data_IF_278270218090
#
_entry.id   IF_278270218090
#
_cell.length_a   1.000
_cell.length_b   1.000
_cell.length_c   1.000
_cell.angle_alpha   90.00
_cell.angle_beta   90.00
_cell.angle_gamma   90.00
#
_symmetry.space_group_name_H-M   'P 1'
#
loop_
_entity.id
_entity.type
_entity.pdbx_description
1 polymer ?
#
# COMPACT_ATOMS: atom_id res chain seq x y z
N UNK A 1 12.47 9.93 -13.57
CA UNK A 1 10.77 10.40 -14.37
C UNK A 1 9.98 9.21 -13.08
N UNK A 2 8.96 9.29 -12.58
CA UNK A 2 8.30 9.15 -11.84
C UNK A 2 6.81 8.21 -12.33
N UNK A 3 6.45 7.07 -11.58
CA UNK A 3 5.44 6.54 -12.25
C UNK A 3 4.22 6.37 -11.37
N UNK A 4 2.96 6.67 -11.39
CA UNK A 4 2.09 6.59 -10.44
C UNK A 4 1.02 5.40 -11.24
N UNK A 5 0.53 4.17 -10.33
CA UNK A 5 -0.11 3.69 -11.04
C UNK A 5 -1.89 3.43 -9.95
N UNK A 6 -2.62 4.15 -11.03
CA UNK A 6 -4.13 4.32 -9.96
C UNK A 6 -4.59 3.74 -10.62
N UNK A 7 -5.98 3.56 -9.73
CA UNK A 7 -7.21 3.18 -10.49
C UNK A 7 -8.09 3.13 -8.79
N UNK A 8 -9.30 3.04 -9.26
CA UNK A 8 -10.94 4.08 -8.26
C UNK A 8 -11.79 2.78 -8.52
N UNK A 9 -12.15 2.55 -7.26
CA UNK A 9 -13.62 1.96 -7.43
C UNK A 9 -14.91 2.29 -6.73
N UNK A 10 -15.49 2.62 -7.97
CA UNK A 10 -17.22 2.95 -7.39
C UNK A 10 -17.96 2.50 -7.06
N UNK A 11 -19.25 2.06 -6.18
CA UNK A 11 -20.94 1.98 -6.30
C UNK A 11 -21.76 2.88 -5.90
N UNK A 12 -22.22 2.69 -6.90
CA UNK A 12 -24.45 3.27 -6.41
C UNK A 12 -24.42 2.95 -5.34
N UNK A 13 -25.06 3.80 -4.15
CA UNK A 13 -25.79 3.23 -3.02
C UNK A 13 -27.30 3.75 -3.27
N UNK A 14 -27.91 2.93 -2.00
CA UNK A 14 -29.43 3.14 -2.48
C UNK A 14 -29.91 4.50 -2.82
N UNK A 15 -29.92 5.60 -1.94
CA UNK A 15 -30.12 6.77 -2.13
C UNK A 15 -29.70 7.19 -3.19
N UNK A 16 -29.26 6.94 -4.45
CA UNK A 16 -28.55 7.46 -5.42
C UNK A 16 -27.10 8.01 -5.06
N UNK A 17 -26.27 8.40 -4.25
CA UNK A 17 -25.36 8.92 -4.11
C UNK A 17 -24.37 7.60 -4.70
N UNK A 18 -23.00 7.72 -5.03
CA UNK A 18 -21.79 7.52 -5.28
C UNK A 18 -20.95 7.45 -3.89
N UNK A 19 -20.50 6.16 -4.24
CA UNK A 19 -19.54 5.94 -3.04
C UNK A 19 -17.63 5.59 -3.92
N UNK A 20 -16.98 6.61 -3.90
CA UNK A 20 -15.75 5.84 -3.96
C UNK A 20 -14.81 5.10 -3.33
N UNK A 21 -14.16 4.91 -3.52
CA UNK A 21 -12.70 4.82 -2.92
C UNK A 21 -11.21 4.57 -4.14
N UNK A 22 -10.22 5.50 -4.03
CA UNK A 22 -9.14 5.81 -4.43
C UNK A 22 -7.74 4.74 -4.62
N UNK A 23 -7.05 4.33 -5.49
CA UNK A 23 -5.51 3.54 -4.58
C UNK A 23 -4.87 4.17 -5.63
N UNK A 24 -3.44 4.70 -5.22
CA UNK A 24 -2.52 5.05 -5.51
C UNK A 24 -1.04 3.90 -5.26
N UNK A 25 -0.17 3.74 -6.10
CA UNK A 25 0.79 2.89 -6.22
C UNK A 25 2.27 4.07 -7.06
N UNK A 26 2.91 5.17 -6.01
CA UNK A 26 4.01 6.06 -6.32
C UNK A 26 5.36 5.23 -6.21
N UNK A 27 5.57 5.38 -7.60
CA UNK A 27 7.03 4.82 -7.52
C UNK A 27 8.17 5.91 -8.24
N UNK A 28 9.29 6.56 -7.49
CA UNK A 28 10.42 7.42 -7.40
C UNK A 28 11.07 6.57 -7.50
N UNK A 29 12.42 7.14 -8.24
CA UNK A 29 14.03 6.79 -8.57
C UNK A 29 14.64 6.42 -7.61
N UNK A 30 14.79 5.46 -7.37
CA UNK A 30 15.61 4.96 -5.74
C UNK A 30 15.12 4.71 -4.63
N UNK A 31 13.82 4.84 -4.58
CA UNK A 31 13.03 4.21 -3.61
C UNK A 31 12.25 3.15 -3.61
N UNK A 32 11.63 2.46 -2.70
CA UNK A 32 10.45 1.74 -2.55
C UNK A 32 9.14 2.40 -3.27
N UNK A 33 8.05 1.89 -3.48
CA UNK A 33 6.80 1.73 -3.85
C UNK A 33 6.16 2.86 -2.52
N UNK A 34 5.30 4.04 -2.73
CA UNK A 34 4.74 4.54 -1.68
C UNK A 34 3.21 4.02 -2.24
N UNK A 35 2.67 4.09 -0.99
CA UNK A 35 1.04 3.82 -1.62
C UNK A 35 0.08 4.94 -0.57
N UNK A 36 -0.66 5.29 -1.37
CA UNK A 36 -1.94 5.90 -1.02
C UNK A 36 -3.25 5.62 -1.13
N UNK A 37 -4.20 6.10 -0.52
CA UNK A 37 -5.84 5.97 -0.67
C UNK A 37 -6.44 6.59 -0.35
N UNK A 38 -7.95 6.79 -0.68
CA UNK A 38 -9.05 7.17 0.29
C UNK A 38 -10.19 7.36 0.07
N UNK A 39 -10.72 7.49 0.93
CA UNK A 39 -12.16 8.02 0.03
C UNK A 39 -13.05 8.81 -0.21
N UNK A 40 -13.68 9.06 -1.17
CA UNK A 40 -14.19 10.10 -1.99
C UNK A 40 -16.02 10.07 -2.33
N UNK A 41 -16.98 10.70 -2.48
CA UNK A 41 -17.77 11.01 -3.35
C UNK A 41 -17.92 11.38 -4.55
N UNK A 42 -18.28 10.25 -5.20
CA UNK A 42 -17.90 10.58 -6.95
C UNK A 42 -19.17 10.49 -7.43
N UNK A 43 -19.75 10.85 -8.54
CA UNK A 43 -21.18 10.65 -9.36
C UNK A 43 -20.73 9.45 -9.99
N UNK A 44 -19.83 9.31 -10.68
CA UNK A 44 -19.67 7.88 -11.47
C UNK A 44 -17.90 7.69 -11.06
N UNK A 45 -17.91 6.07 -12.20
CA UNK A 45 -16.62 5.90 -12.21
C UNK A 45 -15.44 6.32 -12.47
N UNK A 46 -15.70 6.99 -13.89
CA UNK A 46 -14.51 8.03 -14.57
C UNK A 46 -14.27 9.44 -13.57
N UNK A 47 -15.45 9.75 -13.03
CA UNK A 47 -15.00 10.92 -12.08
C UNK A 47 -13.93 10.15 -10.74
N UNK A 48 -13.89 9.32 -10.44
CA UNK A 48 -13.37 9.10 -9.57
C UNK A 48 -12.18 7.97 -9.84
N UNK A 49 -11.72 7.61 -11.29
CA UNK A 49 -10.60 7.13 -11.50
C UNK A 49 -9.70 8.87 -11.66
N UNK A 50 -10.73 9.92 -12.30
CA UNK A 50 -9.50 11.13 -12.95
C UNK A 50 -9.60 11.54 -11.30
N UNK A 51 -10.05 11.37 -10.09
CA UNK A 51 -9.79 11.92 -8.69
C UNK A 51 -8.50 11.20 -8.21
N UNK A 52 -8.70 9.76 -8.79
CA UNK A 52 -7.40 9.15 -8.18
C UNK A 52 -5.93 9.77 -8.85
N UNK A 53 -6.06 10.09 -10.73
CA UNK A 53 -5.08 10.88 -10.79
C UNK A 53 -4.83 12.34 -10.42
N UNK A 54 -5.46 12.86 -9.47
CA UNK A 54 -5.32 14.32 -8.88
C UNK A 54 -4.82 13.76 -7.58
N UNK A 55 -4.50 12.98 -7.27
CA UNK A 55 -4.31 12.85 -6.11
C UNK A 55 -2.68 11.91 -6.42
N UNK A 56 -2.20 11.58 -7.29
CA UNK A 56 -1.30 11.07 -7.95
C UNK A 56 -0.22 12.37 -8.09
N UNK A 57 -1.24 12.95 -8.80
CA UNK A 57 -0.50 14.38 -9.26
C UNK A 57 -0.35 14.95 -7.85
N UNK A 58 -1.21 15.36 -7.03
CA UNK A 58 -0.55 16.19 -5.58
C UNK A 58 0.39 14.76 -4.56
N UNK A 59 0.65 13.65 -4.98
CA UNK A 59 1.78 13.14 -4.33
C UNK A 59 2.76 13.10 -5.30
N UNK A 60 2.45 13.01 -6.19
CA UNK A 60 4.58 13.28 -6.88
C UNK A 60 5.09 14.31 -6.41
N UNK A 61 6.52 14.67 -6.83
CA UNK A 61 7.15 15.43 -6.52
C UNK A 61 7.43 16.74 -7.50
N UNK A 62 7.14 17.80 -6.69
CA UNK A 62 6.99 18.98 -7.64
C UNK A 62 8.29 19.31 -9.04
N UNK A 63 7.78 20.25 -10.26
CA UNK A 63 8.56 20.43 -11.08
C UNK A 63 9.31 19.26 -11.75
N UNK A 64 8.72 17.90 -11.59
CA UNK A 64 8.87 16.82 -12.18
C UNK A 64 7.92 15.79 -12.96
N UNK A 65 8.82 15.25 -14.14
CA UNK A 65 7.74 14.28 -15.22
C UNK A 65 7.33 13.73 -14.60
N UNK A 66 5.81 13.17 -14.46
CA UNK A 66 5.17 12.01 -14.16
C UNK A 66 4.17 11.00 -14.93
N UNK A 67 4.29 10.06 -14.92
CA UNK A 67 3.39 9.17 -15.73
C UNK A 67 2.73 8.01 -15.26
N UNK A 68 1.25 8.67 -15.23
CA UNK A 68 0.18 7.67 -14.62
C UNK A 68 -0.25 6.51 -15.71
N UNK A 69 -0.75 5.46 -15.08
CA UNK A 69 -0.39 4.13 -15.42
C UNK A 69 -1.77 3.71 -15.06
N UNK A 70 -3.12 3.47 -15.88
CA UNK A 70 -3.88 3.32 -15.49
C UNK A 70 -5.12 2.55 -16.50
N UNK A 71 -5.86 1.46 -16.29
CA UNK A 71 -6.52 1.12 -17.60
C UNK A 71 -7.77 1.35 -17.78
N UNK A 72 -8.18 3.02 -17.16
CA UNK A 72 -9.20 3.76 -17.96
C UNK A 72 -8.88 4.34 -18.68
N UNK A 73 -9.36 4.24 -20.21
CA UNK A 73 -9.07 4.78 -21.73
C UNK A 73 -9.58 6.34 -21.58
N UNK A 74 -11.21 6.28 -20.71
CA UNK A 74 -11.86 7.88 -20.54
C UNK A 74 -10.28 9.03 -20.00
N UNK A 75 -9.97 8.41 -18.56
CA UNK A 75 -8.66 9.12 -18.07
C UNK A 75 -7.53 9.50 -19.17
N UNK A 76 -6.63 8.38 -20.09
CA UNK A 76 -5.64 8.50 -20.62
C UNK A 76 -6.38 9.66 -21.85
N UNK A 77 -7.57 9.59 -22.60
CA UNK A 77 -7.43 10.71 -23.50
C UNK A 77 -8.08 11.91 -22.69
N UNK A 78 -8.47 12.36 -21.63
CA UNK A 78 -8.88 13.48 -20.80
C UNK A 78 -6.68 13.82 -20.51
N UNK A 79 -6.48 13.53 -20.36
CA UNK A 79 -4.91 13.89 -19.85
C UNK A 79 -4.14 13.90 -21.23
N UNK A 80 -4.14 12.88 -22.20
CA UNK A 80 -3.46 13.07 -23.24
C UNK A 80 -4.12 14.71 -24.11
N UNK A 81 -5.07 14.91 -24.40
CA UNK A 81 -6.10 15.85 -24.91
C UNK A 81 -6.24 17.48 -23.88
N UNK A 82 -5.76 16.90 -22.89
CA UNK A 82 -6.13 18.30 -21.87
C UNK A 82 -7.72 19.04 -21.48
N UNK A 83 -8.16 17.65 -22.35
CA UNK A 83 -9.52 18.34 -21.85
C UNK A 83 -10.70 16.85 -22.13
N UNK A 84 -11.55 17.13 -21.42
CA UNK A 84 -12.53 15.90 -21.21
C UNK A 84 -13.73 16.11 -21.89
N UNK A 85 -14.49 14.90 -21.76
CA UNK A 85 -16.09 15.16 -22.03
C UNK A 85 -16.70 15.80 -21.13
N UNK A 86 -18.07 16.35 -21.96
CA UNK A 86 -18.55 17.12 -20.58
C UNK A 86 -18.43 16.95 -19.41
N UNK A 87 -19.36 15.75 -18.94
CA UNK A 87 -19.18 15.39 -17.43
C UNK A 87 -17.71 15.25 -16.77
N UNK A 88 -17.18 15.07 -17.57
CA UNK A 88 -15.37 15.30 -16.69
C UNK A 88 -14.94 16.59 -17.24
N UNK A 89 -15.04 17.87 -17.29
CA UNK A 89 -14.64 18.59 -18.30
C UNK A 89 -14.13 18.94 -16.75
N UNK A 90 -14.87 19.49 -15.77
CA UNK A 90 -14.15 20.10 -14.38
C UNK A 90 -13.13 19.26 -13.93
N UNK A 91 -13.30 18.42 -13.48
CA UNK A 91 -12.30 17.32 -13.12
C UNK A 91 -11.17 16.96 -13.86
N UNK A 92 -11.26 17.31 -15.33
CA UNK A 92 -9.84 17.07 -15.81
C UNK A 92 -9.46 18.70 -15.43
N UNK A 93 -10.03 19.87 -15.79
CA UNK A 93 -9.70 21.21 -15.78
C UNK A 93 -8.89 21.39 -14.37
N UNK A 94 -9.39 20.74 -13.28
CA UNK A 94 -8.93 20.49 -12.03
C UNK A 94 -7.53 19.74 -11.71
N UNK A 95 -7.57 18.91 -12.32
CA UNK A 95 -5.95 18.04 -12.58
C UNK A 95 -5.09 18.93 -13.48
N UNK A 96 -5.53 19.36 -14.54
CA UNK A 96 -4.47 20.52 -14.94
C UNK A 96 -4.42 21.24 -14.58
N UNK A 97 -4.93 22.14 -14.05
CA UNK A 97 -4.52 23.28 -13.44
C UNK A 97 -3.23 22.77 -11.79
N UNK A 98 -3.79 21.84 -11.23
CA UNK A 98 -3.21 21.42 -10.11
C UNK A 98 -1.58 20.90 -10.67
N UNK A 99 -1.51 20.27 -12.19
CA UNK A 99 -0.58 19.47 -12.61
C UNK A 99 0.61 20.59 -12.86
N UNK A 100 -0.11 22.14 -13.63
CA UNK A 100 0.37 23.12 -13.81
C UNK A 100 1.37 23.67 -12.86
N UNK A 101 0.36 24.23 -11.63
CA UNK A 101 0.74 24.87 -10.52
C UNK A 101 1.58 24.08 -9.75
N UNK A 102 2.14 22.77 -9.98
CA UNK A 102 3.06 21.88 -9.58
C UNK A 102 4.53 21.66 -10.32
N UNK A 103 4.24 22.62 -11.42
CA UNK A 103 5.25 22.25 -12.84
C UNK A 103 5.89 21.10 -13.53
N UNK A 104 4.21 19.92 -13.33
CA UNK A 104 4.34 18.51 -13.38
C UNK A 104 4.13 18.65 -14.98
N UNK A 105 5.35 17.39 -15.42
CA UNK A 105 5.02 17.30 -17.15
C UNK A 105 4.18 15.70 -16.86
N UNK A 106 2.97 16.12 -17.32
CA UNK A 106 1.95 14.73 -16.92
C UNK A 106 1.52 14.14 -18.17
N UNK A 107 1.88 12.93 -18.06
CA UNK A 107 1.82 11.63 -19.57
C UNK A 107 0.68 10.78 -18.53
N UNK A 108 -0.36 10.33 -19.50
CA UNK A 108 -1.01 8.94 -18.89
C UNK A 108 -0.63 8.31 -19.86
N UNK A 109 -0.94 6.49 -19.25
CA UNK A 109 -0.36 5.07 -20.24
C UNK A 109 -1.66 4.30 -19.86
N UNK A 110 -1.39 3.45 -20.64
CA UNK A 110 -2.12 2.23 -20.53
C UNK A 110 -1.55 1.55 -19.95
N UNK A 111 -2.02 0.31 -18.50
CA UNK A 111 -1.69 -0.36 -18.04
C UNK A 111 -3.10 -1.50 -17.72
N UNK A 112 -2.91 -2.60 -17.81
CA UNK A 112 -3.73 -3.97 -17.98
C UNK A 112 -3.89 -4.12 -15.97
N UNK A 113 -4.91 -3.97 -15.50
CA UNK A 113 -4.96 -4.40 -14.24
C UNK A 113 -4.78 -5.60 -13.73
N UNK A 114 -4.00 -6.61 -14.30
CA UNK A 114 -3.05 -7.70 -14.25
C UNK A 114 -2.32 -7.50 -13.68
N UNK A 115 -1.72 -5.98 -14.04
CA UNK A 115 -0.26 -5.71 -13.53
C UNK A 115 -0.18 -5.60 -12.10
N UNK A 116 1.30 -6.47 -11.40
CA UNK A 116 1.43 -5.84 -9.90
C UNK A 116 1.06 -4.64 -9.02
N UNK A 117 1.47 -3.79 -9.47
CA UNK A 117 1.03 -2.35 -9.34
C UNK A 117 -0.33 -2.09 -9.71
N UNK A 118 -0.95 -2.42 -10.87
CA UNK A 118 -2.46 -1.99 -10.47
C UNK A 118 -3.28 -2.80 -9.80
N UNK A 119 -2.72 -4.12 -10.05
CA UNK A 119 -3.66 -4.82 -8.60
C UNK A 119 -3.20 -4.33 -7.21
N UNK A 120 -2.87 -4.12 -6.72
CA UNK A 120 -1.74 -3.17 -5.90
C UNK A 120 -3.01 -1.69 -5.55
N UNK A 121 -3.22 -1.02 -6.70
CA UNK A 121 -3.99 0.19 -6.90
C UNK A 121 -5.72 0.00 -6.33
N UNK A 122 -5.62 -1.11 -7.10
CA UNK A 122 -7.03 -1.85 -7.34
C UNK A 122 -6.92 -2.47 -5.92
N UNK A 123 -6.97 -3.13 -4.96
CA UNK A 123 -7.04 -3.39 -3.70
C UNK A 123 -7.57 -2.42 -2.64
N UNK A 124 -5.88 -1.08 -2.79
CA UNK A 124 -6.16 0.21 -1.99
C UNK A 124 -7.78 0.91 -2.21
N UNK A 125 -8.30 0.80 -3.53
CA UNK A 125 -9.08 1.56 -3.92
C UNK A 125 -10.43 1.00 -3.21
N UNK A 126 -10.50 -0.36 -3.44
CA UNK A 126 -11.34 -0.76 -2.64
C UNK A 126 -11.68 -1.23 -1.07
N UNK A 127 -10.57 -0.95 -0.82
CA UNK A 127 -10.36 -0.89 0.66
C UNK A 127 -10.17 0.24 1.38
N UNK A 128 -10.25 0.99 0.69
CA UNK A 128 -10.39 2.86 0.91
C UNK A 128 -12.38 2.40 0.73
N UNK A 129 -12.80 2.14 0.16
CA UNK A 129 -14.43 2.28 -0.36
C UNK A 129 -14.97 1.58 0.78
N UNK A 130 -14.26 0.30 1.16
CA UNK A 130 -14.95 -0.33 1.91
C UNK A 130 -14.68 0.53 3.70
N UNK A 131 -13.89 1.62 3.92
CA UNK A 131 -13.16 1.95 5.75
C UNK A 131 -12.52 0.81 5.97
N UNK A 132 -11.77 -0.32 5.14
CA UNK A 132 -11.34 -1.13 5.94
C UNK A 132 -9.28 -1.13 5.78
N UNK A 133 -8.94 0.30 5.52
CA UNK A 133 -8.01 0.35 4.72
C UNK A 133 -7.22 1.72 5.51
N UNK A 134 -5.87 0.96 5.81
CA UNK A 134 -4.87 2.04 6.90
C UNK A 134 -5.35 3.38 6.30
N UNK A 135 -5.46 4.31 7.23
CA UNK A 135 -5.31 6.06 6.84
C UNK A 135 -4.45 6.42 5.42
N UNK A 136 -4.39 7.64 4.97
CA UNK A 136 -4.41 8.15 4.03
C UNK A 136 -2.78 8.12 3.33
N UNK A 137 -2.11 7.91 4.44
CA UNK A 137 -0.42 8.31 4.51
C UNK A 137 0.20 7.02 5.45
N UNK A 138 0.73 5.99 5.27
CA UNK A 138 2.00 5.32 6.23
C UNK A 138 2.77 5.05 5.67
N UNK A 139 4.20 5.49 6.25
CA UNK A 139 5.77 5.24 5.64
C UNK A 139 5.47 3.74 5.33
N UNK A 140 5.65 2.70 4.12
CA UNK A 140 5.60 1.83 4.20
C UNK A 140 6.64 1.11 4.21
N UNK A 141 7.71 0.05 4.85
CA UNK A 141 8.50 -0.81 5.27
C UNK A 141 8.52 -2.23 4.75
N UNK A 142 9.22 -2.52 3.65
CA UNK A 142 9.27 -3.82 3.23
C UNK A 142 10.26 -4.85 3.74
N UNK A 143 9.23 -5.63 4.60
CA UNK A 143 9.98 -6.68 5.24
C UNK A 143 9.90 -8.16 4.16
N UNK A 144 11.58 -8.62 4.65
CA UNK A 144 11.88 -9.92 4.06
C UNK A 144 12.27 -10.63 5.00
N UNK A 145 11.10 -11.80 5.39
CA UNK A 145 11.63 -13.23 6.53
C UNK A 145 12.17 -14.21 5.05
N UNK A 146 13.79 -14.49 5.28
CA UNK A 146 14.58 -15.83 5.38
C UNK A 146 14.68 -16.39 6.38
N UNK A 147 14.25 -17.65 6.45
CA UNK A 147 14.44 -18.95 7.34
C UNK A 147 15.21 -20.10 6.52
N UNK A 148 16.28 -20.38 6.46
CA UNK A 148 16.41 -22.00 5.73
C UNK A 148 16.44 -22.82 6.58
N UNK A 149 15.84 -23.85 5.87
CA UNK A 149 15.40 -25.13 6.97
C UNK A 149 16.38 -25.79 7.81
N UNK A 150 17.63 -25.57 7.57
CA UNK A 150 18.61 -26.58 8.62
C UNK A 150 19.43 -25.15 8.90
N UNK A 151 19.15 -23.97 9.14
CA UNK A 151 19.89 -22.78 10.33
C UNK A 151 18.98 -22.48 11.21
N UNK A 152 19.79 -22.72 12.56
CA UNK A 152 18.61 -22.43 13.69
C UNK A 152 18.49 -20.80 13.99
N UNK A 153 18.60 -19.98 12.62
CA UNK A 153 18.66 -18.52 12.28
C UNK A 153 17.67 -17.78 10.93
N UNK A 154 16.80 -17.13 11.74
CA UNK A 154 16.11 -16.29 10.38
C UNK A 154 16.67 -15.35 10.14
N UNK A 155 16.99 -14.26 8.96
CA UNK A 155 17.31 -13.29 8.34
C UNK A 155 15.95 -12.96 8.46
N UNK A 156 15.45 -11.67 8.48
CA UNK A 156 14.65 -10.60 8.91
C UNK A 156 15.06 -9.54 8.48
N UNK A 157 15.42 -8.70 7.10
CA UNK A 157 15.26 -7.51 6.72
C UNK A 157 14.27 -6.64 6.32
N UNK A 158 14.41 -5.35 6.81
CA UNK A 158 13.52 -4.21 6.90
C UNK A 158 14.15 -3.36 5.21
N UNK A 159 13.51 -2.81 4.90
CA UNK A 159 13.95 -1.81 3.59
C UNK A 159 12.44 -0.52 3.60
N UNK A 160 13.31 0.74 4.35
CA UNK A 160 11.74 2.25 4.27
C UNK A 160 12.96 2.96 3.59
N UNK A 161 11.68 3.58 3.29
CA UNK A 161 12.29 5.78 2.17
C UNK A 161 12.67 6.19 3.93
N UNK A 162 13.60 6.59 3.49
CA UNK A 162 14.29 8.45 4.19
C UNK A 162 13.72 9.15 3.84
N UNK A 163 13.37 10.27 4.85
CA UNK A 163 13.18 11.42 4.82
C UNK A 163 13.90 12.46 3.53
N UNK A 164 15.55 12.30 3.40
CA UNK A 164 16.19 12.60 2.77
C UNK A 164 16.16 11.99 0.99
N UNK A 165 14.98 11.14 0.71
CA UNK A 165 14.34 10.50 -0.27
C UNK A 165 15.49 9.87 -0.76
N UNK A 166 16.12 8.66 -0.08
CA UNK A 166 16.88 7.25 -0.44
C UNK A 166 16.32 6.12 0.73
N UNK A 167 16.87 4.98 0.62
CA UNK A 167 16.32 3.77 1.52
C UNK A 167 17.01 3.29 2.22
N UNK A 168 16.48 3.11 3.26
CA UNK A 168 17.26 2.37 4.54
C UNK A 168 16.78 0.96 4.44
N UNK A 169 18.47 0.49 5.04
CA UNK A 169 17.75 -1.19 5.25
C UNK A 169 18.51 -1.48 6.79
N UNK A 170 17.54 -2.25 7.33
CA UNK A 170 17.58 -2.97 8.72
C UNK A 170 17.78 -4.28 8.33
N UNK A 171 18.65 -4.54 8.56
CA UNK A 171 18.78 -6.41 8.84
C UNK A 171 19.14 -6.96 10.49
N UNK A 172 18.69 -8.02 11.02
CA UNK A 172 18.52 -8.82 12.14
C UNK A 172 18.94 -10.13 11.99
N UNK A 173 19.53 -10.81 12.38
CA UNK A 173 19.81 -12.43 12.19
C UNK A 173 19.07 -12.62 13.67
N UNK A 174 18.29 -13.82 13.68
CA UNK A 174 16.92 -13.93 14.83
C UNK A 174 17.40 -15.33 15.12
N UNK A 175 17.96 -15.56 15.95
CA UNK A 175 18.27 -17.22 16.66
C UNK A 175 16.56 -17.64 16.84
N UNK A 176 16.37 -18.87 16.81
CA UNK A 176 15.27 -19.52 16.49
C UNK A 176 14.93 -20.53 17.43
N UNK A 177 14.38 -20.66 18.56
CA UNK A 177 14.49 -22.05 19.24
C UNK A 177 13.40 -22.90 18.99
N UNK A 178 13.88 -23.97 17.96
CA UNK A 178 13.08 -24.98 17.39
C UNK A 178 12.39 -25.61 18.76
N UNK A 179 12.84 -25.70 20.39
CA UNK A 179 12.01 -26.35 21.37
C UNK A 179 10.77 -25.66 22.15
N UNK A 180 11.23 -24.08 21.42
CA UNK A 180 10.11 -23.45 22.17
C UNK A 180 8.38 -23.42 21.70
N UNK A 181 7.59 -23.27 22.15
CA UNK A 181 5.84 -23.58 21.98
C UNK A 181 5.60 -22.73 20.90
N UNK A 182 6.18 -21.32 20.29
CA UNK A 182 6.19 -20.79 19.22
C UNK A 182 6.34 -21.16 18.02
N UNK A 183 6.14 -21.39 16.92
CA UNK A 183 6.96 -21.74 15.75
C UNK A 183 7.92 -20.52 15.34
N UNK A 184 9.24 -21.25 14.93
CA UNK A 184 9.99 -20.74 14.14
C UNK A 184 9.85 -19.36 13.46
N UNK A 185 8.63 -19.59 12.80
CA UNK A 185 7.77 -18.73 11.43
C UNK A 185 7.51 -17.89 12.07
N UNK A 186 6.64 -17.37 13.57
CA UNK A 186 6.23 -16.91 14.38
C UNK A 186 7.28 -16.07 15.04
N UNK A 187 7.94 -16.87 14.89
CA UNK A 187 9.12 -15.88 16.45
C UNK A 187 9.99 -14.77 15.30
N UNK A 188 10.54 -15.43 14.31
CA UNK A 188 10.81 -14.54 13.34
C UNK A 188 10.05 -13.06 12.44
N UNK A 189 8.57 -13.18 12.50
CA UNK A 189 7.81 -12.34 12.04
C UNK A 189 7.31 -11.27 13.31
N UNK A 190 7.35 -11.89 14.79
CA UNK A 190 7.68 -11.34 15.80
C UNK A 190 9.02 -10.04 16.15
N UNK A 191 10.02 -10.56 15.70
CA UNK A 191 11.31 -9.87 15.34
C UNK A 191 11.25 -9.34 14.24
N UNK A 192 10.45 -9.38 13.25
CA UNK A 192 10.07 -8.12 12.26
C UNK A 192 9.14 -6.86 12.68
N UNK A 193 8.41 -7.06 13.30
CA UNK A 193 7.48 -6.36 14.02
C UNK A 193 7.91 -5.51 15.02
N UNK A 194 9.06 -6.48 16.11
CA UNK A 194 9.85 -5.58 17.16
C UNK A 194 11.03 -4.08 16.25
N UNK A 195 11.25 -4.62 14.68
CA UNK A 195 11.82 -3.60 14.44
C UNK A 195 10.87 -2.34 13.23
N UNK A 196 9.72 -2.47 13.65
CA UNK A 196 8.79 -1.82 13.24
C UNK A 196 8.72 -0.04 13.88
N UNK A 197 8.84 0.87 12.89
CA UNK A 197 8.94 2.65 13.97
C UNK A 197 7.56 2.32 14.06
N UNK A 198 7.06 3.55 15.15
CA UNK A 198 5.92 4.27 15.56
C UNK A 198 5.39 4.56 14.21
N UNK A 199 3.94 4.44 14.01
CA UNK A 199 3.14 4.65 12.70
C UNK A 199 2.83 4.23 11.56
N UNK A 200 4.10 3.19 11.25
CA UNK A 200 4.98 2.40 9.57
C UNK A 200 4.13 1.24 9.55
N UNK A 201 3.35 1.08 8.10
CA UNK A 201 3.21 0.06 7.68
C UNK A 201 3.81 -1.05 6.99
N UNK A 202 4.11 -2.42 7.94
CA UNK A 202 4.95 -3.07 7.64
C UNK A 202 4.75 -4.22 6.53
N UNK A 203 5.30 -3.76 5.41
CA UNK A 203 4.89 -5.35 4.07
C UNK A 203 5.48 -6.50 4.12
N UNK A 204 4.96 -7.85 4.90
CA UNK A 204 5.94 -8.51 5.34
C UNK A 204 5.74 -9.58 3.87
N UNK A 205 7.12 -9.72 3.38
CA UNK A 205 7.33 -10.63 2.34
C UNK A 205 7.89 -12.04 2.67
N UNK A 206 6.94 -13.47 2.00
CA UNK A 206 7.64 -14.68 2.49
C UNK A 206 6.87 -14.73 3.69
N UNK A 207 5.99 -14.85 4.50
CA UNK A 207 5.23 -15.23 5.81
C UNK A 207 4.99 -16.52 5.86
N UNK A 208 5.46 -17.22 6.54
CA UNK A 208 4.41 -18.67 6.31
C UNK A 208 3.36 -18.50 6.60
N UNK A 209 2.40 -19.25 6.05
CA UNK A 209 1.11 -19.59 6.51
C UNK A 209 0.69 -19.18 7.81
N UNK A 210 1.48 -20.32 8.56
CA UNK A 210 1.14 -20.51 9.93
C UNK A 210 1.20 -19.49 10.71
N UNK A 211 3.10 -18.31 10.27
CA UNK A 211 2.65 -17.38 11.41
C UNK A 211 1.92 -16.18 10.84
N UNK A 212 1.43 -16.20 9.51
CA UNK A 212 0.35 -15.31 8.69
C UNK A 212 -1.03 -15.36 9.66
N UNK A 213 -1.45 -16.58 9.87
CA UNK A 213 -2.57 -17.37 10.80
C UNK A 213 -2.57 -16.72 11.89
N UNK A 214 -1.73 -17.11 12.87
CA UNK A 214 -1.81 -16.72 14.17
C UNK A 214 -1.82 -15.37 14.32
N UNK A 215 -0.90 -15.02 13.68
CA UNK A 215 -1.12 -13.16 13.83
C UNK A 215 -2.47 -12.53 13.32
N UNK A 216 -3.05 -13.28 12.87
CA UNK A 216 -4.69 -12.39 12.02
C UNK A 216 -5.65 -13.38 13.48
N UNK A 217 -5.54 -14.25 13.74
CA UNK A 217 -5.94 -15.03 14.83
C UNK A 217 -5.06 -15.67 15.73
N UNK A 218 -4.87 -14.85 17.12
CA UNK A 218 -3.78 -15.40 18.12
C UNK A 218 -4.85 -16.41 18.55
N UNK A 219 -5.74 -16.25 18.85
CA UNK A 219 -6.51 -16.93 19.71
C UNK A 219 -6.77 -18.49 18.97
N UNK A 220 -6.35 -18.78 17.75
CA UNK A 220 -5.97 -20.31 17.35
C UNK A 220 -4.51 -20.88 17.77
N UNK A 221 -3.85 -19.99 18.57
CA UNK A 221 -2.87 -20.85 19.11
C UNK A 221 -3.42 -21.78 20.29
N UNK A 222 -3.23 -22.80 20.30
CA UNK A 222 -3.52 -23.91 21.22
C UNK A 222 -2.98 -23.96 22.84
N UNK A 223 -1.99 -23.36 22.65
CA UNK A 223 -0.88 -23.10 23.89
C UNK A 223 -1.72 -21.53 24.61
N UNK A 224 -1.59 -21.31 25.38
CA UNK A 224 -2.18 -20.21 26.48
C UNK A 224 -0.86 -19.38 26.62
N UNK A 225 0.63 -19.63 26.77
CA UNK A 225 1.54 -18.52 27.03
C UNK A 225 1.43 -17.73 25.58
N UNK A 226 1.55 -18.91 23.87
CA UNK A 226 1.87 -18.24 23.19
C UNK A 226 1.29 -17.55 22.51
N UNK A 227 -0.34 -17.56 22.85
CA UNK A 227 -1.80 -17.24 22.93
C UNK A 227 -1.42 -15.40 23.08
N UNK A 228 -1.01 -15.66 24.64
CA UNK A 228 -0.40 -14.21 25.67
C UNK A 228 0.64 -13.68 24.60
N UNK A 229 1.49 -14.46 24.29
CA UNK A 229 3.12 -13.75 24.01
C UNK A 229 2.38 -13.00 22.38
N UNK A 230 1.97 -13.80 21.56
CA UNK A 230 1.02 -13.07 20.50
C UNK A 230 0.04 -12.10 20.66
N UNK A 231 -0.31 -12.19 21.35
CA UNK A 231 -1.59 -11.03 21.75
C UNK A 231 -0.62 -9.61 22.42
N UNK A 232 0.11 -9.78 23.12
CA UNK A 232 0.94 -8.86 23.75
C UNK A 232 2.08 -8.30 22.23
N UNK A 233 2.27 -8.99 21.65
CA UNK A 233 2.74 -8.04 20.51
C UNK A 233 1.72 -7.26 19.98
N UNK A 234 0.61 -8.07 19.34
CA UNK A 234 -0.06 -6.99 18.77
C UNK A 234 -0.68 -5.89 19.76
N UNK A 235 -0.86 -6.28 20.75
CA UNK A 235 -1.25 -4.70 21.97
C UNK A 235 -0.20 -3.68 21.61
N UNK A 236 1.20 -4.17 21.63
CA UNK A 236 3.01 -3.18 20.80
C UNK A 236 2.20 -2.60 20.30
N UNK A 237 2.16 -3.15 18.83
CA UNK A 237 2.25 -2.52 17.80
C UNK A 237 0.87 -1.82 17.51
N UNK A 238 -0.12 -2.04 17.94
CA UNK A 238 -1.22 -1.31 18.06
C UNK A 238 -1.21 0.08 18.91
N UNK A 239 -0.12 0.27 19.98
CA UNK A 239 0.16 1.46 20.72
C UNK A 239 0.73 1.79 20.16
N UNK A 240 2.33 1.15 19.37
CA UNK A 240 2.99 2.17 17.99
C UNK A 240 2.44 2.77 16.68
N UNK A 241 0.76 2.27 16.38
CA UNK A 241 0.15 2.30 15.39
C UNK A 241 1.18 1.32 14.10
N UNK A 242 1.37 0.41 14.09
CA UNK A 242 1.80 -0.07 13.08
C UNK A 242 0.95 -1.05 12.69
N UNK A 243 1.10 -1.01 11.61
CA UNK A 243 0.54 -1.80 10.59
C UNK A 243 1.22 -3.28 10.27
N UNK A 244 0.60 -4.01 9.91
CA UNK A 244 1.30 -5.44 9.42
C UNK A 244 0.14 -6.17 8.39
N UNK A 245 0.73 -5.98 6.95
CA UNK A 245 0.51 -6.40 5.51
C UNK A 245 1.26 -7.70 4.68
N UNK A 246 0.68 -8.86 4.47
CA UNK A 246 1.49 -9.92 4.09
C UNK A 246 1.04 -9.36 2.69
N UNK A 247 2.42 -10.43 2.08
CA UNK A 247 2.49 -10.06 0.26
C UNK A 247 2.45 -11.76 -0.25
N UNK A 248 1.15 -11.90 -0.51
CA UNK A 248 1.33 -13.82 -0.48
C UNK A 248 0.50 -14.27 0.37
N UNK A 249 0.04 -15.14 0.38
CA UNK A 249 -0.86 -15.85 -0.73
C UNK A 249 -1.99 -16.03 -1.28
N UNK A 250 -2.24 -15.90 -2.15
CA UNK A 250 -3.54 -16.25 -3.25
C UNK A 250 -3.34 -17.18 -3.95
#
# INVERSE_FOLDING_TARGET
>A
MNHAYVDASWQEQPDGSGLGGWGLVLLRPGQLPVRFQGLLDSPDNNAAELRAVLEAVRAAPADEALTVHTDNQAVIACVARGRGPQLLADATRELLDEAQQRGLHLHARYAPRTGRHMLSAHALANDARRGSGGGPHLPQTDVLIEQRPAQPEARVSLRRNTDQGGTERVTTLVNLDFTADLPPSAQALLAAISLAQPGEAILVRRASRVAQALWQKPERALRPAVNAQLSAARQEAQAKAVQVDFLGNS
#
